data_IF_383702322351
#
_entry.id   IF_383702322351
#
_cell.length_a   1.000
_cell.length_b   1.000
_cell.length_c   1.000
_cell.angle_alpha   90.00
_cell.angle_beta   90.00
_cell.angle_gamma   90.00
#
_symmetry.space_group_name_H-M   'P 1'
#
loop_
_entity.id
_entity.type
_entity.pdbx_description
1 polymer ?
#
# COMPACT_ATOMS: atom_id res chain seq x y z
N UNK A 1 -4.31 8.47 32.99
CA UNK A 1 -5.44 7.52 32.75
C UNK A 1 -5.84 7.83 31.63
N UNK A 2 -5.00 7.53 30.15
CA UNK A 2 -5.84 7.74 29.10
C UNK A 2 -7.24 6.64 28.79
N UNK A 3 -8.07 7.50 28.45
CA UNK A 3 -9.32 6.36 27.79
C UNK A 3 -8.88 6.10 26.89
N UNK A 4 -9.27 4.82 26.20
CA UNK A 4 -8.94 4.01 24.90
C UNK A 4 -10.25 4.49 24.52
N UNK A 5 -10.35 5.17 23.62
CA UNK A 5 -11.34 5.32 22.40
C UNK A 5 -11.55 4.25 21.81
N UNK A 6 -12.42 3.69 21.91
CA UNK A 6 -13.08 2.50 20.86
C UNK A 6 -13.39 3.47 19.54
N UNK A 7 -12.75 2.58 18.30
CA UNK A 7 -12.80 2.62 16.89
C UNK A 7 -14.09 3.20 16.33
N UNK A 8 -15.08 2.07 16.37
CA UNK A 8 -16.28 1.56 15.88
C UNK A 8 -17.37 2.94 15.78
N UNK A 9 -17.73 4.15 16.31
CA UNK A 9 -18.43 5.00 15.93
C UNK A 9 -18.46 6.23 15.19
N UNK A 10 -17.30 6.39 14.60
CA UNK A 10 -16.63 7.58 13.85
C UNK A 10 -16.80 7.43 12.27
N UNK A 11 -17.41 6.17 12.27
CA UNK A 11 -17.38 6.20 10.34
C UNK A 11 -18.81 6.12 10.15
N UNK A 12 -19.78 5.58 11.04
CA UNK A 12 -21.03 6.04 10.58
C UNK A 12 -21.79 6.99 10.48
N UNK A 13 -21.44 8.30 10.37
CA UNK A 13 -21.81 9.58 10.69
C UNK A 13 -21.11 10.56 9.39
N UNK A 14 -20.56 9.68 8.56
CA UNK A 14 -19.82 10.70 7.06
C UNK A 14 -20.86 10.17 5.97
N UNK A 15 -21.73 11.31 5.99
CA UNK A 15 -22.39 10.71 4.33
C UNK A 15 -21.39 11.31 3.26
N UNK A 16 -19.77 10.49 3.01
CA UNK A 16 -19.46 10.30 2.27
C UNK A 16 -18.60 9.13 2.01
N UNK A 17 -18.56 8.17 1.33
CA UNK A 17 -17.82 7.15 0.89
C UNK A 17 -16.28 7.03 1.28
N UNK A 18 -16.16 6.17 2.05
CA UNK A 18 -14.69 5.66 2.85
C UNK A 18 -13.65 5.55 1.40
N UNK A 19 -12.94 6.34 2.05
CA UNK A 19 -11.76 6.16 1.08
C UNK A 19 -10.29 5.30 0.88
N UNK A 20 -10.10 4.49 0.18
CA UNK A 20 -8.73 4.00 0.29
C UNK A 20 -7.89 4.10 -0.62
N UNK A 21 -6.30 4.05 -0.38
CA UNK A 21 -5.17 3.91 -1.19
C UNK A 21 -4.47 2.56 -0.90
N UNK A 22 -4.49 2.00 -2.13
CA UNK A 22 -3.57 0.54 -2.06
C UNK A 22 -2.53 0.85 -3.35
N UNK A 23 -1.26 0.59 -2.65
CA UNK A 23 -0.35 0.67 -3.05
C UNK A 23 0.45 -0.43 -3.65
N UNK A 24 0.34 -0.97 -4.84
CA UNK A 24 0.89 -2.64 -5.15
C UNK A 24 -0.56 -3.34 -5.74
N UNK A 25 -1.27 -2.39 -6.67
CA UNK A 25 -2.79 -2.76 -6.73
C UNK A 25 -2.64 -3.47 -8.41
N UNK A 26 -1.62 -3.56 -8.88
CA UNK A 26 -1.52 -4.08 -10.38
C UNK A 26 -1.44 -5.94 -10.58
N UNK A 27 -1.86 -6.61 -9.37
CA UNK A 27 -1.66 -7.87 -9.47
C UNK A 27 -1.71 -8.54 -7.60
N UNK A 28 -2.45 -9.60 -8.10
CA UNK A 28 -2.10 -10.81 -6.47
C UNK A 28 -3.03 -9.50 -5.58
N UNK A 29 -2.47 -10.19 -4.17
CA UNK A 29 -3.49 -9.98 -3.07
C UNK A 29 -4.05 -8.08 -3.07
N UNK A 30 -3.14 -6.96 -3.85
CA UNK A 30 -3.63 -5.74 -3.78
C UNK A 30 -4.49 -5.46 -4.90
N UNK A 31 -4.61 -6.69 -6.22
CA UNK A 31 -5.94 -6.35 -6.97
C UNK A 31 -7.21 -6.60 -6.44
N UNK A 32 -6.86 -7.92 -5.92
CA UNK A 32 -8.26 -8.29 -4.90
C UNK A 32 -8.53 -7.39 -4.29
N UNK A 33 -7.61 -7.51 -3.16
CA UNK A 33 -8.28 -6.10 -2.18
C UNK A 33 -9.17 -5.14 -2.47
N UNK A 34 -8.50 -4.88 -3.54
CA UNK A 34 -8.82 -3.11 -4.58
C UNK A 34 -10.73 -3.82 -4.97
N UNK A 35 -10.50 -4.69 -5.80
CA UNK A 35 -11.91 -5.29 -6.17
C UNK A 35 -12.90 -5.24 -4.80
N UNK A 36 -12.47 -6.02 -3.59
CA UNK A 36 -13.13 -6.24 -2.65
C UNK A 36 -13.74 -4.79 -2.08
N UNK A 37 -12.84 -3.98 -2.05
CA UNK A 37 -13.32 -2.77 -1.36
C UNK A 37 -14.02 -1.69 -2.14
N UNK A 38 -13.99 -1.96 -3.58
CA UNK A 38 -14.94 -1.49 -4.61
C UNK A 38 -16.11 -1.94 -4.25
N UNK A 39 -16.73 -3.31 -4.02
CA UNK A 39 -18.06 -4.02 -4.20
C UNK A 39 -17.98 -3.47 -2.77
N UNK A 40 -17.82 -2.89 -1.62
CA UNK A 40 -18.34 -2.68 -0.62
C UNK A 40 -18.42 -1.15 -0.50
N UNK A 41 -18.47 -0.50 -1.81
CA UNK A 41 -18.62 0.64 -2.10
C UNK A 41 -17.33 1.47 -1.80
N UNK A 42 -16.38 1.45 -1.37
CA UNK A 42 -15.32 2.69 -1.01
C UNK A 42 -15.10 3.21 -2.43
N UNK A 43 -14.48 4.31 -2.36
CA UNK A 43 -13.68 5.23 -3.30
C UNK A 43 -12.19 4.77 -3.51
N UNK A 44 -11.81 4.62 -4.46
CA UNK A 44 -10.62 4.07 -4.40
C UNK A 44 -9.49 5.16 -5.23
N UNK A 45 -7.89 5.13 -4.37
CA UNK A 45 -6.78 5.44 -5.34
C UNK A 45 -6.06 4.01 -4.92
N UNK A 46 -5.39 3.64 -6.46
CA UNK A 46 -4.89 2.82 -6.86
C UNK A 46 -3.70 2.95 -7.19
N UNK A 47 -2.57 2.17 -7.09
CA UNK A 47 -0.94 2.74 -7.18
C UNK A 47 -0.23 1.22 -7.55
N UNK A 48 0.72 1.38 -8.90
CA UNK A 48 1.76 0.47 -8.80
C UNK A 48 2.60 1.23 -10.07
N UNK A 49 3.29 -0.21 -10.74
CA UNK A 49 4.11 0.61 -11.74
C UNK A 49 3.41 0.42 -13.46
N UNK A 50 2.60 -1.08 -13.64
CA UNK A 50 2.12 -0.90 -14.35
C UNK A 50 0.65 -0.61 -14.72
N UNK A 51 0.79 0.27 -15.54
CA UNK A 51 -0.22 1.45 -15.78
C UNK A 51 -1.15 0.77 -16.56
N UNK A 52 -1.05 0.11 -17.48
CA UNK A 52 -2.45 -0.87 -18.57
C UNK A 52 -2.72 -1.25 -17.18
N UNK A 53 -2.52 -2.32 -16.50
CA UNK A 53 -3.70 -2.35 -15.56
C UNK A 53 -4.10 -1.88 -14.35
N UNK A 54 -3.55 -0.87 -13.83
CA UNK A 54 -4.64 -0.04 -13.41
C UNK A 54 -5.90 1.13 -14.29
N UNK A 55 -5.60 0.85 -15.19
CA UNK A 55 -6.29 0.98 -16.19
C UNK A 55 -7.62 0.07 -16.27
N UNK A 56 -7.29 -0.59 -16.26
CA UNK A 56 -8.17 -2.25 -16.42
C UNK A 56 -8.82 -2.54 -15.13
N UNK A 57 -8.62 -2.05 -14.25
CA UNK A 57 -9.10 -2.14 -13.30
C UNK A 57 -10.20 -1.07 -12.95
N UNK A 58 -9.56 0.35 -13.11
CA UNK A 58 -10.58 2.07 -13.30
C UNK A 58 -10.98 1.74 -14.24
N UNK A 59 -11.25 0.93 -15.20
CA UNK A 59 -12.75 0.63 -16.06
C UNK A 59 -13.54 -0.35 -15.57
N UNK A 60 -13.68 -0.87 -14.43
CA UNK A 60 -14.54 -1.59 -14.35
C UNK A 60 -15.52 -0.53 -13.06
N UNK A 61 -14.80 0.58 -12.71
CA UNK A 61 -15.94 1.76 -12.25
C UNK A 61 -14.83 3.00 -11.95
N UNK A 62 -15.38 3.48 -13.39
CA UNK A 62 -14.07 4.70 -13.56
C UNK A 62 -14.21 6.05 -12.92
N UNK A 63 -15.39 6.50 -12.65
CA UNK A 63 -15.86 7.37 -11.26
C UNK A 63 -15.30 7.12 -9.75
N UNK A 64 -15.00 5.75 -9.53
CA UNK A 64 -14.73 5.66 -8.45
C UNK A 64 -13.72 5.35 -7.91
N UNK A 65 -12.16 5.14 -9.02
CA UNK A 65 -11.15 4.58 -9.18
C UNK A 65 -10.12 5.91 -9.62
N UNK A 66 -9.59 6.11 -8.43
CA UNK A 66 -8.43 6.88 -8.73
C UNK A 66 -7.24 6.09 -9.31
N UNK A 67 -5.93 5.98 -10.20
CA UNK A 67 -5.02 5.59 -10.80
C UNK A 67 -3.72 6.53 -10.75
N UNK A 68 -2.53 6.33 -10.25
CA UNK A 68 -1.40 6.55 -10.50
C UNK A 68 -0.24 5.53 -10.80
N UNK A 69 1.04 5.57 -11.83
CA UNK A 69 2.01 5.11 -11.43
C UNK A 69 3.03 5.60 -10.41
N UNK A 70 3.47 4.38 -9.71
CA UNK A 70 4.14 4.44 -8.75
C UNK A 70 5.03 3.88 -8.51
N UNK A 71 6.28 3.95 -8.92
CA UNK A 71 7.57 2.94 -8.70
C UNK A 71 7.60 3.15 -6.94
N UNK A 72 7.99 2.67 -6.03
CA UNK A 72 8.32 2.51 -4.56
C UNK A 72 9.88 3.51 -4.72
N UNK A 73 10.18 2.63 -5.43
CA UNK A 73 12.17 2.76 -5.47
C UNK A 73 12.61 4.33 -5.78
N UNK A 74 11.24 5.28 -6.59
CA UNK A 74 11.48 6.27 -6.95
C UNK A 74 11.94 7.60 -5.68
N UNK A 75 12.63 8.29 -6.11
CA UNK A 75 12.50 9.64 -5.30
C UNK A 75 11.11 10.21 -5.23
N UNK A 76 10.43 10.45 -6.12
CA UNK A 76 8.82 11.01 -6.46
C UNK A 76 7.93 10.30 -5.72
N UNK A 77 8.25 8.76 -5.69
CA UNK A 77 7.02 7.85 -4.91
C UNK A 77 6.27 8.84 -3.58
N UNK A 78 6.70 9.36 -2.74
CA UNK A 78 6.07 10.13 -1.88
C UNK A 78 5.35 11.14 -2.43
N UNK A 79 6.01 12.06 -3.33
CA UNK A 79 4.96 13.14 -4.22
C UNK A 79 3.70 12.31 -5.01
N UNK A 80 3.97 11.74 -5.69
CA UNK A 80 3.03 10.68 -6.45
C UNK A 80 1.88 10.15 -5.29
N UNK A 81 2.13 9.77 -3.63
CA UNK A 81 1.35 9.17 -3.11
C UNK A 81 0.44 10.58 -2.80
N UNK A 82 0.93 11.40 -2.59
CA UNK A 82 0.42 12.86 -1.49
C UNK A 82 -0.69 13.00 -3.27
N UNK A 83 -0.02 13.29 -4.30
CA UNK A 83 -1.16 13.67 -5.20
C UNK A 83 -2.23 13.01 -5.82
N UNK A 84 -1.83 11.45 -5.46
CA UNK A 84 -3.08 10.66 -5.32
C UNK A 84 -4.19 10.72 -4.33
N UNK A 85 -3.67 11.04 -2.85
CA UNK A 85 -4.53 11.00 -2.27
C UNK A 85 -5.85 12.92 -2.48
N UNK A 86 -4.68 13.52 -3.21
CA UNK A 86 -5.18 14.65 -3.62
C UNK A 86 -6.51 14.10 -4.58
N UNK A 87 -5.77 13.89 -5.69
CA UNK A 87 -7.06 13.22 -6.52
C UNK A 87 -8.07 12.93 -6.03
N UNK A 88 -8.23 11.75 -4.59
CA UNK A 88 -9.05 10.81 -4.27
C UNK A 88 -10.10 11.90 -3.83
N UNK A 89 -9.46 13.48 -2.80
CA UNK A 89 -10.39 13.84 -2.25
C UNK A 89 -9.98 13.82 -0.67
N UNK A 90 -8.94 12.88 -0.11
CA UNK A 90 -8.85 12.28 0.89
C UNK A 90 -8.14 10.79 1.73
N UNK A 91 -7.79 10.11 2.09
CA UNK A 91 -7.83 8.82 2.57
C UNK A 91 -7.78 8.78 3.69
N UNK A 92 -8.51 7.37 3.88
CA UNK A 92 -8.83 7.05 5.42
C UNK A 92 -8.57 5.50 5.74
N UNK A 93 -8.06 5.11 4.45
CA UNK A 93 -7.51 3.73 4.75
C UNK A 93 -6.01 3.57 3.92
N UNK A 94 -4.69 3.30 4.46
CA UNK A 94 -3.93 3.07 2.91
C UNK A 94 -3.13 1.49 3.38
N UNK A 95 -3.34 0.87 2.08
CA UNK A 95 -2.88 -0.37 2.40
C UNK A 95 -1.58 -0.63 1.66
N UNK A 96 -0.23 -1.49 1.91
CA UNK A 96 0.68 -1.25 1.52
C UNK A 96 0.77 -3.03 1.37
N UNK A 97 0.35 -3.23 -0.42
CA UNK A 97 0.72 -4.42 -0.69
C UNK A 97 2.26 -4.24 -1.56
N UNK A 98 2.79 -3.21 -1.89
CA UNK A 98 3.91 -3.58 -2.97
C UNK A 98 5.50 -4.19 -2.04
N UNK A 99 5.41 -4.69 -2.82
CA UNK A 99 6.75 -6.04 -2.74
C UNK A 99 7.06 -6.98 -3.69
N UNK A 100 8.72 -7.30 -3.57
CA UNK A 100 8.93 -8.65 -4.26
C UNK A 100 9.61 -9.35 -3.75
N UNK A 101 9.97 -10.75 -3.76
CA UNK A 101 10.32 -11.51 -3.22
C UNK A 101 11.00 -12.69 -4.41
N UNK A 102 12.18 -13.20 -3.89
CA UNK A 102 12.83 -14.74 -5.42
C UNK A 102 13.39 -15.27 -4.08
N UNK A 103 13.30 -16.44 -4.86
CA UNK A 103 14.75 -17.42 -3.97
C UNK A 103 15.76 -16.88 -4.57
N UNK A 104 17.27 -16.99 -4.11
CA UNK A 104 18.39 -16.58 -4.30
C UNK A 104 19.60 -17.58 -3.37
N UNK A 105 19.26 -18.72 -3.83
CA UNK A 105 20.46 -19.79 -2.97
C UNK A 105 21.83 -19.26 -3.50
N UNK A 106 21.90 -18.63 -4.10
CA UNK A 106 23.41 -18.33 -4.59
C UNK A 106 23.71 -16.69 -4.04
N UNK A 107 22.87 -16.33 -3.32
CA UNK A 107 23.02 -14.73 -2.70
C UNK A 107 23.70 -14.25 -3.50
N UNK A 108 23.19 -14.22 -4.92
CA UNK A 108 23.23 -13.02 -5.72
C UNK A 108 23.00 -11.58 -5.15
N UNK A 109 24.09 -10.53 -4.96
CA UNK A 109 23.92 -9.48 -4.47
C UNK A 109 22.85 -8.42 -5.20
N UNK A 110 22.70 -8.61 -6.58
CA UNK A 110 21.84 -7.68 -7.24
C UNK A 110 20.50 -7.77 -6.95
N UNK A 111 19.76 -9.48 -6.64
CA UNK A 111 18.79 -9.94 -6.34
C UNK A 111 18.54 -9.53 -4.62
N UNK A 112 19.01 -9.11 -4.10
CA UNK A 112 19.29 -8.67 -2.43
C UNK A 112 19.00 -7.57 -2.07
N UNK A 113 19.89 -6.43 -3.16
CA UNK A 113 19.70 -5.25 -2.82
C UNK A 113 18.54 -5.01 -3.73
N UNK A 114 17.76 -5.38 -4.55
CA UNK A 114 16.58 -5.33 -5.33
C UNK A 114 15.30 -5.70 -4.32
N UNK A 115 15.47 -6.17 -3.43
CA UNK A 115 14.23 -6.86 -2.62
C UNK A 115 14.70 -5.38 -1.34
N UNK A 116 15.68 -5.28 -0.33
CA UNK A 116 16.04 -4.07 0.11
C UNK A 116 15.39 -2.68 -0.55
N UNK A 117 15.78 -2.50 -1.46
CA UNK A 117 15.20 -1.18 -2.35
C UNK A 117 13.51 -1.04 -2.47
N UNK A 118 12.76 -2.59 -2.33
CA UNK A 118 11.79 -2.48 -2.94
C UNK A 118 10.55 -2.30 -1.80
N UNK A 119 11.35 -3.34 -0.89
CA UNK A 119 10.59 -3.70 0.54
C UNK A 119 11.07 -2.63 1.58
N UNK A 120 12.38 -2.44 1.53
CA UNK A 120 12.35 -1.60 2.79
C UNK A 120 12.45 -0.14 2.53
N UNK A 121 13.40 0.37 1.56
CA UNK A 121 13.12 1.63 1.56
C UNK A 121 12.24 2.30 0.51
N UNK A 122 11.68 1.29 -0.49
CA UNK A 122 10.22 2.00 -1.01
C UNK A 122 9.22 1.85 0.08
N UNK A 123 9.32 0.79 1.64
CA UNK A 123 7.86 0.96 2.12
C UNK A 123 7.96 1.93 3.12
N UNK A 124 9.35 2.33 3.23
CA UNK A 124 9.41 3.74 4.60
C UNK A 124 9.36 4.83 3.89
N UNK A 125 9.45 4.93 2.65
CA UNK A 125 8.96 6.58 2.00
C UNK A 125 7.53 6.53 1.57
N UNK A 126 6.60 5.60 1.60
CA UNK A 126 5.61 5.86 1.65
C UNK A 126 4.37 5.43 2.61
N UNK A 127 5.20 4.53 3.82
CA UNK A 127 4.10 4.33 5.15
C UNK A 127 4.85 5.73 5.65
N UNK A 128 5.46 6.04 5.82
CA UNK A 128 5.82 7.44 6.86
C UNK A 128 5.39 8.52 5.74
N UNK A 129 5.30 8.59 4.60
CA UNK A 129 4.27 9.45 4.08
C UNK A 129 3.01 9.36 4.58
N UNK A 130 2.38 8.05 4.27
CA UNK A 130 0.88 7.87 4.44
C UNK A 130 0.65 8.34 6.22
N UNK A 131 1.47 7.78 6.92
CA UNK A 131 1.70 7.84 8.30
C UNK A 131 1.28 9.28 8.70
N UNK A 132 2.37 10.11 8.01
CA UNK A 132 2.24 11.80 8.16
C UNK A 132 0.96 12.25 7.76
N UNK A 133 0.52 12.28 6.87
CA UNK A 133 -1.14 12.16 6.52
C UNK A 133 -1.93 12.04 7.35
N UNK A 134 -1.97 11.04 7.85
CA UNK A 134 -3.22 10.97 8.97
C UNK A 134 -3.02 11.29 10.24
N UNK A 135 -1.25 11.86 10.53
CA UNK A 135 -1.23 12.61 11.81
C UNK A 135 -2.04 14.28 11.65
N UNK A 136 -1.37 14.35 10.39
CA UNK A 136 -2.06 16.40 9.57
C UNK A 136 -3.46 16.39 9.79
N UNK A 137 -4.35 14.70 9.54
CA UNK A 137 -5.78 15.05 8.89
C UNK A 137 -6.12 14.17 10.36
N UNK A 138 -7.76 13.53 10.06
CA UNK A 138 -8.46 13.50 11.50
C UNK A 138 -7.93 11.84 11.99
N UNK A 139 -6.53 11.15 11.83
CA UNK A 139 -6.11 9.87 11.23
C UNK A 139 -6.74 8.93 10.42
N UNK A 140 -6.25 7.38 10.30
CA UNK A 140 -6.75 7.11 9.94
C UNK A 140 -6.29 5.42 9.94
N UNK A 141 -6.09 4.37 8.91
CA UNK A 141 -5.69 3.28 9.37
C UNK A 141 -4.40 2.74 8.32
N UNK A 142 -3.23 2.54 8.87
CA UNK A 142 -2.19 1.92 8.16
C UNK A 142 -2.80 0.26 7.75
N UNK A 143 -2.78 -0.30 6.67
CA UNK A 143 -3.10 -1.84 6.76
C UNK A 143 -1.29 -1.88 6.26
N UNK A 144 -0.70 -3.04 6.40
CA UNK A 144 0.54 -3.69 5.76
C UNK A 144 0.50 -4.94 5.72
N UNK A 145 0.84 -5.36 4.45
CA UNK A 145 0.81 -6.70 3.54
C UNK A 145 2.10 -7.48 3.62
N UNK A 146 2.48 -7.84 5.03
CA UNK A 146 3.54 -8.54 5.16
C UNK A 146 3.71 -10.18 4.76
N UNK A 147 4.73 -11.24 5.52
CA UNK A 147 4.52 -12.58 5.15
C UNK A 147 4.90 -13.60 6.46
N UNK A 148 4.72 -14.39 6.35
CA UNK A 148 5.28 -15.63 7.13
C UNK A 148 6.19 -15.79 7.47
N UNK A 149 7.11 -15.20 6.03
CA UNK A 149 8.49 -15.09 5.76
C UNK A 149 9.10 -14.16 7.08
N UNK A 150 8.20 -13.19 7.67
CA UNK A 150 8.38 -12.16 8.37
C UNK A 150 8.63 -12.82 9.78
N UNK A 151 8.01 -13.93 10.19
CA UNK A 151 8.10 -14.33 11.51
C UNK A 151 9.13 -15.71 11.30
N UNK A 152 9.49 -16.05 10.36
CA UNK A 152 10.36 -17.39 9.91
C UNK A 152 10.58 -17.31 9.29
N UNK A 153 12.40 -17.59 9.08
CA UNK A 153 13.24 -16.81 7.64
C UNK A 153 13.17 -18.01 6.90
N UNK A 154 13.24 -17.94 5.86
CA UNK A 154 12.82 -18.97 4.80
C UNK A 154 14.26 -18.86 4.41
N UNK A 155 14.65 -20.71 3.63
CA UNK A 155 16.60 -20.73 3.85
C UNK A 155 16.85 -20.20 2.49
N UNK A 156 16.19 -20.04 1.40
CA UNK A 156 16.52 -19.49 0.21
C UNK A 156 16.32 -17.82 -0.02
N UNK A 157 15.80 -17.46 0.63
CA UNK A 157 14.99 -15.84 0.64
C UNK A 157 15.92 -15.19 1.81
N UNK A 158 16.70 -14.86 2.16
CA UNK A 158 17.02 -14.04 3.24
C UNK A 158 17.13 -12.60 3.32
N UNK A 159 16.70 -11.70 2.35
CA UNK A 159 16.66 -10.56 2.15
C UNK A 159 14.94 -10.37 1.92
N UNK A 160 14.23 -11.29 1.73
CA UNK A 160 12.65 -11.02 1.45
C UNK A 160 12.54 -11.34 2.76
N UNK A 161 12.69 -12.44 3.72
CA UNK A 161 12.45 -12.77 5.19
C UNK A 161 12.90 -11.35 6.02
N UNK A 162 14.28 -10.76 5.90
CA UNK A 162 14.53 -10.31 6.48
C UNK A 162 13.68 -8.37 6.63
N UNK A 163 13.17 -8.42 5.24
CA UNK A 163 12.50 -7.43 4.43
C UNK A 163 11.21 -7.46 5.28
N UNK A 164 10.26 -8.88 5.15
CA UNK A 164 9.33 -8.55 5.50
C UNK A 164 8.92 -8.87 6.91
N UNK A 165 10.15 -8.89 7.99
CA UNK A 165 10.40 -9.05 9.08
C UNK A 165 10.60 -7.35 9.78
N UNK A 166 11.30 -6.61 8.88
CA UNK A 166 11.16 -4.84 9.03
C UNK A 166 9.80 -4.64 8.80
N UNK A 167 8.75 -5.02 8.03
CA UNK A 167 7.46 -4.34 7.51
C UNK A 167 6.65 -4.56 8.97
#
# INVERSE_FOLDING_TARGET
RQKRRTPSTDLENRNTMPKAIIVGATSGIGKEVALQLLAKGWELGIAGRRTERLEEIKAQAPQQIHTRRIDVRSNDAASDLLALIADLGGMDLYIHCSGIGCQNTELNPDAELNIVATNVDGFVKLVDCAFSYFLGNSGGHLCIISSIAGTKGLGAASAYSASKAFQ
#
